data_IF_264621401812
#
_entry.id   IF_264621401812
#
_cell.length_a   1.000
_cell.length_b   1.000
_cell.length_c   1.000
_cell.angle_alpha   90.00
_cell.angle_beta   90.00
_cell.angle_gamma   90.00
#
_symmetry.space_group_name_H-M   'P 1'
#
loop_
_entity.id
_entity.type
_entity.pdbx_description
1 polymer ?
#
# COMPACT_ATOMS: atom_id res chain seq x y z
N UNK A 1 -24.74 47.73 -88.43
CA UNK A 1 -24.77 46.73 -87.81
C UNK A 1 -23.37 47.66 -86.73
N UNK A 2 -24.10 48.17 -85.67
CA UNK A 2 -24.64 48.17 -84.30
C UNK A 2 -23.75 47.51 -83.38
N UNK A 3 -23.55 47.37 -82.29
CA UNK A 3 -23.15 48.81 -81.37
C UNK A 3 -21.99 49.26 -80.49
N UNK A 4 -20.84 49.81 -80.48
CA UNK A 4 -21.07 51.17 -79.67
C UNK A 4 -20.20 51.09 -77.97
N UNK A 5 -19.62 52.44 -78.10
CA UNK A 5 -19.56 52.63 -76.65
C UNK A 5 -18.05 52.40 -75.68
N UNK A 6 -16.74 52.80 -75.96
CA UNK A 6 -16.31 53.88 -74.66
C UNK A 6 -16.26 53.33 -73.71
N UNK A 7 -15.02 53.16 -72.89
CA UNK A 7 -14.42 53.58 -71.55
C UNK A 7 -15.11 53.15 -70.04
N UNK A 8 -14.32 52.76 -69.16
CA UNK A 8 -14.30 53.13 -67.85
C UNK A 8 -13.48 52.12 -66.54
N UNK A 9 -12.51 52.60 -66.37
CA UNK A 9 -11.96 52.13 -65.08
C UNK A 9 -13.15 51.57 -63.76
N UNK A 10 -12.18 49.98 -63.62
CA UNK A 10 -12.90 49.94 -61.93
C UNK A 10 -12.35 48.94 -61.93
N UNK A 11 -11.26 48.66 -60.47
CA UNK A 11 -11.53 48.93 -58.68
C UNK A 11 -11.45 47.37 -58.64
N UNK A 12 -10.38 47.42 -57.89
CA UNK A 12 -10.07 46.87 -56.07
C UNK A 12 -10.91 45.87 -55.92
N UNK A 13 -10.27 44.32 -55.41
CA UNK A 13 -10.79 43.93 -54.46
C UNK A 13 -9.38 43.02 -53.74
N UNK A 14 -9.55 43.69 -52.69
CA UNK A 14 -7.98 43.24 -51.77
C UNK A 14 -9.06 42.23 -50.79
N UNK A 15 -8.65 41.03 -50.57
CA UNK A 15 -9.67 39.94 -50.20
C UNK A 15 -8.49 39.86 -49.12
N UNK A 16 -8.72 41.08 -47.83
CA UNK A 16 -7.68 40.84 -46.50
C UNK A 16 -8.21 39.38 -45.85
N UNK A 17 -7.26 38.26 -45.99
CA UNK A 17 -7.74 36.94 -45.01
C UNK A 17 -7.01 37.03 -43.99
N UNK A 18 -8.37 38.15 -42.60
CA UNK A 18 -7.65 38.33 -41.63
C UNK A 18 -8.11 37.32 -40.55
N UNK A 19 -6.68 36.11 -40.45
CA UNK A 19 -7.00 35.35 -39.59
C UNK A 19 -7.23 35.73 -37.98
N UNK A 20 -8.30 35.79 -37.66
CA UNK A 20 -8.46 35.77 -36.29
C UNK A 20 -7.88 34.84 -35.39
N UNK A 21 -6.75 34.83 -34.54
CA UNK A 21 -5.90 34.26 -33.56
C UNK A 21 -6.80 34.02 -32.79
N UNK A 22 -7.61 33.30 -32.46
CA UNK A 22 -9.15 32.80 -31.47
C UNK A 22 -7.40 32.57 -30.42
N UNK A 23 -6.91 33.83 -29.59
CA UNK A 23 -6.85 32.94 -28.21
C UNK A 23 -8.11 32.40 -27.79
N UNK A 24 -7.56 31.00 -27.33
CA UNK A 24 -7.88 29.91 -26.52
C UNK A 24 -7.31 30.33 -25.26
N UNK A 25 -8.34 31.06 -24.65
CA UNK A 25 -7.67 31.09 -23.34
C UNK A 25 -8.07 29.65 -22.79
N UNK A 26 -7.07 28.93 -22.45
CA UNK A 26 -6.66 28.10 -21.88
C UNK A 26 -7.55 28.28 -20.28
N UNK A 27 -8.56 28.05 -20.03
CA UNK A 27 -9.07 27.74 -18.95
C UNK A 27 -8.11 26.79 -18.70
N UNK A 28 -6.99 26.84 -17.66
CA UNK A 28 -6.40 26.41 -16.30
C UNK A 28 -7.43 25.67 -15.82
N UNK A 29 -7.99 24.95 -16.25
CA UNK A 29 -9.04 23.96 -14.63
C UNK A 29 -8.00 24.32 -13.76
N UNK A 30 -8.29 24.95 -13.03
CA UNK A 30 -8.17 24.98 -11.51
C UNK A 30 -8.08 23.86 -10.68
N UNK A 31 -7.05 23.35 -10.57
CA UNK A 31 -7.03 21.34 -10.14
C UNK A 31 -6.66 22.19 -8.74
N UNK A 32 -7.93 22.23 -8.44
CA UNK A 32 -8.21 22.14 -6.88
C UNK A 32 -7.66 20.89 -6.33
N UNK A 33 -6.65 21.04 -5.58
CA UNK A 33 -5.76 19.87 -4.58
C UNK A 33 -6.77 19.15 -3.96
N UNK A 34 -6.43 18.28 -4.35
CA UNK A 34 -7.95 16.87 -3.48
C UNK A 34 -7.14 17.25 -2.12
N UNK A 35 -7.95 18.04 -1.30
CA UNK A 35 -7.63 18.55 0.37
C UNK A 35 -7.05 16.98 0.76
N UNK A 36 -6.83 16.85 2.11
CA UNK A 36 -6.31 15.47 3.11
C UNK A 36 -8.31 15.65 3.18
N UNK A 37 -8.80 14.48 2.78
CA UNK A 37 -10.12 14.41 3.15
C UNK A 37 -10.30 13.51 4.64
N UNK A 38 -11.15 14.00 5.49
CA UNK A 38 -11.10 13.16 6.92
C UNK A 38 -11.64 12.05 6.68
N UNK A 39 -11.05 11.27 7.08
CA UNK A 39 -10.90 9.46 7.50
C UNK A 39 -9.86 9.23 7.96
N UNK A 40 -9.74 7.71 8.11
CA UNK A 40 -8.82 6.70 8.04
C UNK A 40 -7.84 6.03 6.98
N UNK A 41 -7.09 6.41 6.29
CA UNK A 41 -6.43 5.79 6.05
C UNK A 41 -5.14 4.91 6.02
N UNK A 42 -4.82 4.02 4.85
CA UNK A 42 -3.71 2.80 6.03
C UNK A 42 -2.81 2.54 4.64
N UNK A 43 -1.63 1.63 5.33
CA UNK A 43 -0.25 1.30 4.15
C UNK A 43 0.59 0.53 5.10
N UNK A 44 1.35 -0.75 4.43
CA UNK A 44 2.61 -0.76 5.04
C UNK A 44 3.70 -0.28 4.39
N UNK A 45 4.68 -0.23 5.47
CA UNK A 45 5.75 0.22 5.18
C UNK A 45 6.41 -1.17 5.45
N UNK A 46 7.05 -1.91 4.17
CA UNK A 46 7.84 -3.27 4.32
C UNK A 46 8.98 -3.18 4.80
N UNK A 47 9.72 -1.80 4.40
CA UNK A 47 10.94 -2.03 5.26
C UNK A 47 10.83 -2.51 6.81
N UNK A 48 10.33 -1.74 7.48
CA UNK A 48 10.34 -1.38 8.73
C UNK A 48 9.27 -2.86 9.54
N UNK A 49 8.49 -4.07 8.63
CA UNK A 49 7.47 -4.24 9.16
C UNK A 49 6.55 -3.42 9.94
N UNK A 50 5.90 -2.36 9.69
CA UNK A 50 5.04 -1.43 10.25
C UNK A 50 3.65 -1.37 8.96
N UNK A 51 2.58 -1.30 9.75
CA UNK A 51 1.43 -1.23 9.20
C UNK A 51 1.05 0.14 9.71
N UNK A 52 0.93 0.80 9.16
CA UNK A 52 0.18 2.42 9.22
C UNK A 52 -0.49 3.28 8.93
N UNK A 53 -1.21 4.04 9.79
CA UNK A 53 -2.75 4.42 9.74
C UNK A 53 -2.14 6.24 10.13
N UNK A 54 -3.21 6.74 8.67
CA UNK A 54 -3.04 8.11 9.15
C UNK A 54 -4.60 8.52 8.98
N UNK A 55 -5.23 9.27 10.17
CA UNK A 55 -6.57 9.47 10.91
C UNK A 55 -6.71 11.13 10.68
N UNK A 56 -6.98 11.34 10.09
CA UNK A 56 -8.15 13.02 9.58
C UNK A 56 -9.42 12.84 10.56
N UNK A 57 -9.02 13.95 11.12
CA UNK A 57 -10.43 13.83 11.98
C UNK A 57 -10.78 15.47 11.79
N UNK A 58 -12.22 15.92 12.08
CA UNK A 58 -13.37 16.82 11.63
C UNK A 58 -12.84 17.87 12.46
N UNK A 59 -12.37 17.05 13.75
CA UNK A 59 -11.95 18.59 15.32
C UNK A 59 -10.31 18.79 14.86
N UNK A 60 -9.53 18.97 13.91
CA UNK A 60 -8.70 18.81 13.45
C UNK A 60 -7.58 18.21 14.53
N UNK A 61 -7.64 17.27 14.88
CA UNK A 61 -6.81 16.76 16.07
C UNK A 61 -6.67 15.40 15.15
N UNK A 62 -5.30 15.46 14.57
CA UNK A 62 -5.21 14.32 14.02
C UNK A 62 -4.35 13.09 15.09
N UNK A 63 -3.96 11.94 14.30
CA UNK A 63 -2.89 10.55 14.41
C UNK A 63 -2.70 10.45 13.29
N UNK A 64 -1.13 9.65 13.49
CA UNK A 64 -0.33 8.89 12.57
C UNK A 64 0.23 7.52 13.47
N UNK A 65 0.04 6.89 13.32
CA UNK A 65 -0.15 5.41 14.35
C UNK A 65 0.43 4.40 13.52
N UNK A 66 1.63 4.06 13.95
CA UNK A 66 2.85 3.00 13.25
C UNK A 66 2.57 1.59 14.26
N UNK A 67 1.95 1.02 13.50
CA UNK A 67 1.79 -0.44 14.36
C UNK A 67 2.76 -1.94 14.30
N UNK A 68 3.23 -2.10 15.33
CA UNK A 68 4.40 -2.99 14.35
C UNK A 68 3.86 -4.65 14.28
N UNK A 69 4.63 -4.91 13.00
CA UNK A 69 3.85 -6.18 12.47
C UNK A 69 4.49 -7.25 13.32
N UNK A 70 5.46 -7.33 13.50
CA UNK A 70 6.44 -8.28 14.38
C UNK A 70 5.96 -8.51 15.84
N UNK A 71 5.39 -7.67 16.48
CA UNK A 71 4.25 -7.82 17.59
C UNK A 71 2.46 -8.61 17.81
N UNK A 72 2.16 -8.75 16.24
CA UNK A 72 1.39 -8.89 16.29
C UNK A 72 -0.19 -8.35 16.66
N UNK A 73 0.71 -6.94 16.82
CA UNK A 73 -0.22 -5.31 16.76
C UNK A 73 -0.31 -5.07 18.07
N UNK A 74 0.59 -5.64 19.05
CA UNK A 74 0.29 -5.58 20.92
C UNK A 74 0.97 -4.10 20.64
N UNK A 75 2.03 -3.60 19.97
CA UNK A 75 2.56 -2.69 19.66
C UNK A 75 2.68 -1.62 18.80
N UNK A 76 2.15 -0.35 19.25
CA UNK A 76 1.68 0.60 18.17
C UNK A 76 2.53 1.84 19.28
N UNK A 77 3.34 3.26 17.92
CA UNK A 77 4.10 4.14 18.52
C UNK A 77 2.42 5.14 18.34
N UNK A 78 2.45 6.28 18.45
CA UNK A 78 0.95 7.33 17.99
C UNK A 78 2.22 8.65 17.78
N UNK A 79 1.46 9.08 17.12
CA UNK A 79 2.26 10.24 16.67
C UNK A 79 0.99 11.55 16.38
N UNK A 80 0.89 12.26 17.47
CA UNK A 80 -0.27 13.65 17.39
C UNK A 80 0.22 15.01 16.36
N UNK A 81 -0.33 15.06 15.58
CA UNK A 81 -0.57 16.35 14.91
C UNK A 81 -1.78 17.25 14.78
N UNK A 82 -1.74 18.61 14.45
CA UNK A 82 -2.77 19.24 14.16
C UNK A 82 -2.87 19.76 12.67
N UNK A 83 -4.25 20.62 11.85
CA UNK A 83 -3.78 21.15 10.67
C UNK A 83 -2.66 22.80 10.75
N UNK A 84 -2.47 22.73 11.58
CA UNK A 84 -1.07 23.92 11.81
C UNK A 84 0.22 22.88 11.35
N UNK A 85 0.19 21.61 11.47
CA UNK A 85 1.11 21.11 10.57
C UNK A 85 0.90 20.42 9.23
N UNK A 86 0.02 20.85 8.87
CA UNK A 86 -0.26 20.78 7.33
C UNK A 86 -0.28 21.66 6.48
N UNK A 87 0.56 21.38 5.29
CA UNK A 87 0.69 22.14 4.49
C UNK A 87 0.54 21.52 2.98
N UNK A 88 -0.84 22.01 2.08
CA UNK A 88 -0.91 21.27 0.71
C UNK A 88 -0.75 22.36 0.00
N UNK A 89 -0.37 21.68 -1.47
CA UNK A 89 -0.28 22.76 -2.43
C UNK A 89 -0.92 21.59 -3.39
N UNK A 90 -0.97 22.24 -4.95
CA UNK A 90 -2.03 21.41 -5.86
C UNK A 90 -1.39 20.48 -5.99
N UNK A 91 -0.18 19.93 -6.22
CA UNK A 91 0.43 18.36 -6.13
C UNK A 91 0.86 17.47 -4.72
N UNK A 92 0.92 17.93 -3.55
CA UNK A 92 0.64 17.50 -2.46
C UNK A 92 0.12 17.90 -1.24
N UNK A 93 0.68 17.19 -0.20
CA UNK A 93 0.42 17.40 1.19
C UNK A 93 1.67 17.58 2.27
N UNK A 94 1.88 18.19 2.82
CA UNK A 94 2.96 18.02 3.37
C UNK A 94 2.78 17.72 5.16
N UNK A 95 3.09 16.82 5.90
CA UNK A 95 2.75 17.18 7.35
C UNK A 95 4.12 16.78 8.17
N UNK A 96 4.46 17.75 9.06
CA UNK A 96 5.39 17.99 9.73
C UNK A 96 5.29 17.85 11.32
N UNK A 97 5.59 16.11 11.29
CA UNK A 97 4.77 15.91 13.19
C UNK A 97 6.41 15.93 14.23
N UNK A 98 6.10 17.33 15.14
CA UNK A 98 8.19 17.33 16.12
C UNK A 98 7.40 16.24 17.24
N UNK A 99 8.90 15.72 17.60
CA UNK A 99 8.86 14.47 18.59
C UNK A 99 9.71 15.33 19.13
N UNK A 100 10.06 14.58 20.51
CA UNK A 100 11.66 15.14 21.47
C UNK A 100 12.31 15.09 20.40
N UNK A 101 13.08 15.84 20.16
CA UNK A 101 14.76 15.83 19.80
C UNK A 101 14.76 14.65 17.66
N UNK A 102 13.06 15.17 17.15
CA UNK A 102 13.48 14.22 16.01
C UNK A 102 11.98 15.00 15.30
N UNK A 103 12.00 15.01 14.09
CA UNK A 103 10.70 14.86 13.41
C UNK A 103 10.16 13.49 12.69
N UNK A 104 9.10 13.38 12.22
CA UNK A 104 8.95 12.28 10.83
C UNK A 104 7.62 13.46 9.99
N UNK A 105 7.98 14.20 8.78
CA UNK A 105 7.98 14.56 7.40
C UNK A 105 6.84 13.43 6.79
N UNK A 106 5.95 13.69 6.40
CA UNK A 106 5.22 12.76 5.32
C UNK A 106 5.23 13.71 4.71
N UNK A 107 5.02 13.40 3.38
CA UNK A 107 4.50 13.76 1.87
C UNK A 107 3.58 13.06 0.97
N UNK A 108 2.28 13.76 0.95
CA UNK A 108 1.45 12.87 0.58
C UNK A 108 0.94 13.35 -1.30
N UNK A 109 1.68 12.40 -2.63
CA UNK A 109 1.07 13.08 -3.81
C UNK A 109 -0.06 12.07 -3.84
N UNK A 110 -1.38 12.30 -4.53
CA UNK A 110 -2.18 11.59 -5.05
C UNK A 110 -1.83 10.65 -6.34
N UNK A 111 -2.36 9.25 -6.04
CA UNK A 111 -2.20 8.35 -6.49
C UNK A 111 -3.35 7.61 -7.31
N UNK A 112 -3.78 7.64 -8.37
CA UNK A 112 -4.76 7.06 -9.24
C UNK A 112 -6.21 7.64 -8.90
N UNK A 113 -6.04 8.71 -8.64
CA UNK A 113 -7.41 9.39 -8.10
C UNK A 113 -8.08 9.37 -6.69
N UNK A 114 -7.60 7.60 -5.85
CA UNK A 114 -8.37 7.01 -4.79
C UNK A 114 -7.36 6.37 -3.73
N UNK A 115 -5.96 6.91 -3.82
CA UNK A 115 -4.58 6.78 -2.81
C UNK A 115 -3.76 7.72 -2.70
N UNK A 116 -3.13 7.66 -1.90
CA UNK A 116 -1.64 8.36 -1.48
C UNK A 116 -0.77 7.55 -1.77
N UNK A 117 0.34 8.45 -2.48
CA UNK A 117 1.66 7.63 -2.77
C UNK A 117 2.33 8.61 -1.61
N UNK A 118 2.97 8.03 -0.53
CA UNK A 118 3.30 8.42 0.96
C UNK A 118 5.21 8.54 0.64
N UNK A 119 5.38 9.33 1.07
CA UNK A 119 7.40 9.17 1.30
C UNK A 119 7.02 9.93 2.99
N UNK A 120 7.95 8.73 3.45
CA UNK A 120 8.04 9.08 4.90
C UNK A 120 9.48 9.20 5.46
N UNK A 121 9.54 10.62 5.85
CA UNK A 121 10.87 11.15 6.45
C UNK A 121 10.90 10.89 7.96
N UNK A 122 12.11 10.44 8.25
CA UNK A 122 12.51 10.41 10.11
C UNK A 122 14.18 11.71 9.79
N UNK A 123 13.89 12.51 10.53
CA UNK A 123 14.39 13.98 11.01
C UNK A 123 15.32 13.67 12.02
N UNK A 124 16.59 13.82 12.42
CA UNK A 124 17.36 14.30 13.05
C UNK A 124 17.24 15.61 13.85
N UNK A 125 17.68 15.68 15.33
CA UNK A 125 17.53 16.75 16.04
C UNK A 125 18.64 18.16 15.03
N UNK A 126 19.51 17.56 14.18
CA UNK A 126 20.54 18.71 12.95
C UNK A 126 19.58 18.77 12.21
N UNK A 127 18.74 17.92 11.62
CA UNK A 127 17.87 18.56 10.39
C UNK A 127 18.31 17.25 9.24
N UNK A 128 19.05 16.42 9.80
CA UNK A 128 19.04 15.56 8.84
C UNK A 128 18.18 14.49 8.61
N UNK A 129 18.14 14.06 7.29
CA UNK A 129 17.31 12.85 7.41
C UNK A 129 17.97 11.41 7.54
N UNK A 130 17.67 10.96 8.60
CA UNK A 130 18.47 9.53 9.20
C UNK A 130 17.53 7.95 8.29
N UNK A 131 15.94 8.41 7.90
CA UNK A 131 15.32 7.54 7.25
C UNK A 131 14.41 7.51 6.48
N UNK A 132 14.44 7.61 5.26
CA UNK A 132 13.38 7.02 4.01
C UNK A 132 12.60 6.15 3.43
N UNK A 133 11.41 6.26 3.50
CA UNK A 133 10.26 5.26 2.91
C UNK A 133 9.64 5.58 2.00
N UNK A 134 9.03 4.94 1.18
CA UNK A 134 7.78 4.94 0.52
C UNK A 134 7.06 3.99 0.60
N UNK A 135 5.53 4.02 0.16
CA UNK A 135 4.88 3.03 0.40
C UNK A 135 3.32 3.63 0.09
N UNK A 136 2.28 2.96 -0.41
CA UNK A 136 1.17 3.88 -0.57
C UNK A 136 0.29 3.54 0.63
N UNK A 137 -0.55 4.83 0.81
CA UNK A 137 -1.95 4.85 1.58
C UNK A 137 -3.20 4.98 0.82
N UNK A 138 -4.02 4.11 1.13
CA UNK A 138 -5.39 3.64 1.11
C UNK A 138 -6.32 3.84 1.97
N UNK A 139 -7.66 4.94 1.53
CA UNK A 139 -8.26 4.71 2.13
C UNK A 139 -9.68 3.90 3.07
N UNK A 140 -9.34 3.65 4.17
CA UNK A 140 -10.58 2.78 5.22
C UNK A 140 -11.78 3.14 4.86
N UNK A 141 -12.55 1.90 3.94
CA UNK A 141 -13.99 2.12 3.13
C UNK A 141 -14.87 1.76 5.00
N UNK A 142 -14.56 0.75 5.49
CA UNK A 142 -14.78 -0.39 6.27
C UNK A 142 -14.35 -0.71 7.19
N UNK A 143 -13.57 -1.32 7.31
CA UNK A 143 -12.62 -2.18 8.80
C UNK A 143 -10.90 -1.95 8.15
N UNK A 144 -10.39 -1.55 9.16
CA UNK A 144 -8.70 -1.65 8.80
C UNK A 144 -8.53 -3.43 8.51
N UNK A 145 -7.45 -2.98 7.94
CA UNK A 145 -6.76 -4.48 7.63
C UNK A 145 -6.42 -4.83 9.32
N UNK A 146 -6.02 -4.37 9.88
CA UNK A 146 -5.75 -4.47 11.31
C UNK A 146 -6.85 -4.99 12.44
N UNK A 147 -7.70 -4.48 12.26
CA UNK A 147 -9.08 -4.66 12.68
C UNK A 147 -10.01 -6.13 12.31
N UNK A 148 -9.33 -6.12 10.79
CA UNK A 148 -9.84 -7.55 10.15
C UNK A 148 -8.78 -8.89 10.39
N UNK A 149 -7.80 -8.67 10.68
CA UNK A 149 -6.86 -9.35 11.67
C UNK A 149 -6.55 -9.81 12.98
N UNK A 150 -7.08 -8.95 13.80
CA UNK A 150 -7.53 -8.66 15.44
C UNK A 150 -9.01 -9.72 15.27
N UNK A 151 -9.90 -9.46 14.34
CA UNK A 151 -11.23 -10.37 14.50
C UNK A 151 -10.54 -11.97 14.51
N UNK A 152 -10.09 -11.86 13.77
CA UNK A 152 -9.92 -13.48 13.39
C UNK A 152 -8.91 -14.32 14.32
N UNK A 153 -8.00 -13.22 15.12
CA UNK A 153 -6.93 -14.03 16.05
C UNK A 153 -6.84 -13.98 17.34
N UNK A 154 -7.54 -12.78 17.82
CA UNK A 154 -7.90 -12.17 19.31
C UNK A 154 -7.58 -13.26 20.08
N UNK A 155 -8.66 -13.95 19.89
CA UNK A 155 -8.87 -15.26 20.93
C UNK A 155 -8.27 -16.77 20.64
N UNK A 156 -7.32 -16.73 19.67
CA UNK A 156 -6.05 -17.62 19.47
C UNK A 156 -4.95 -17.10 19.30
N UNK A 157 -5.10 -16.01 19.84
CA UNK A 157 -3.10 -15.62 19.35
C UNK A 157 -2.32 -16.57 20.53
N UNK A 158 -3.23 -16.41 21.72
CA UNK A 158 -1.93 -17.08 22.89
C UNK A 158 -1.64 -18.86 22.36
N UNK A 159 -2.84 -19.21 21.88
CA UNK A 159 -2.58 -20.86 21.84
C UNK A 159 -1.63 -20.96 20.57
N UNK A 160 -1.44 -19.58 19.32
CA UNK A 160 -0.59 -19.75 18.33
C UNK A 160 1.04 -19.60 18.88
N UNK A 161 1.12 -18.80 19.53
CA UNK A 161 2.09 -18.88 20.42
C UNK A 161 2.91 -19.98 21.32
N UNK A 162 2.48 -20.82 21.40
CA UNK A 162 2.58 -21.56 21.83
C UNK A 162 3.02 -23.00 21.01
N UNK A 163 3.02 -22.78 19.78
CA UNK A 163 3.08 -23.53 18.77
C UNK A 163 4.86 -23.78 18.89
N UNK A 164 5.33 -25.43 18.43
CA UNK A 164 6.88 -24.99 18.55
C UNK A 164 8.03 -24.53 17.75
N UNK A 165 8.69 -24.22 18.18
CA UNK A 165 9.30 -22.98 17.44
C UNK A 165 10.74 -23.49 16.39
N UNK A 166 10.27 -24.52 15.57
CA UNK A 166 11.35 -25.55 14.93
C UNK A 166 11.11 -25.46 13.40
N UNK A 167 12.12 -24.79 12.84
CA UNK A 167 11.88 -24.56 11.60
C UNK A 167 11.02 -23.41 11.12
N UNK A 168 9.94 -24.10 9.64
CA UNK A 168 8.72 -22.51 9.61
C UNK A 168 7.85 -23.00 10.67
N UNK A 169 7.42 -24.16 11.59
CA UNK A 169 6.87 -24.04 12.43
C UNK A 169 6.27 -22.70 13.54
N UNK A 170 5.44 -22.55 13.70
CA UNK A 170 5.11 -21.27 14.78
C UNK A 170 3.63 -20.31 13.83
N UNK A 171 3.36 -19.35 14.46
CA UNK A 171 2.45 -18.57 14.13
C UNK A 171 3.88 -17.16 13.54
N UNK A 172 3.75 -17.05 12.39
CA UNK A 172 3.87 -15.73 11.62
C UNK A 172 3.69 -14.65 10.98
N UNK A 173 3.66 -12.92 11.08
CA UNK A 173 2.94 -11.76 10.45
C UNK A 173 4.41 -11.32 9.71
N UNK A 174 3.96 -11.05 8.42
CA UNK A 174 4.70 -10.20 7.82
C UNK A 174 3.60 -9.93 6.62
N UNK A 175 4.95 -9.60 5.14
CA UNK A 175 4.15 -8.78 3.77
C UNK A 175 4.73 -9.27 3.16
N UNK A 176 3.71 -9.48 2.34
CA UNK A 176 3.30 -10.17 0.75
C UNK A 176 3.29 -9.04 0.10
N UNK A 177 4.74 -9.04 -1.08
CA UNK A 177 4.55 -8.23 -2.36
C UNK A 177 3.68 -9.08 -3.34
N UNK A 178 3.20 -8.29 -3.89
CA UNK A 178 2.21 -8.69 -5.05
C UNK A 178 1.56 -7.59 -6.31
N UNK A 179 2.15 -7.93 -7.39
CA UNK A 179 1.83 -6.65 -8.58
C UNK A 179 2.85 -5.22 -7.84
N UNK A 180 3.62 -5.41 -6.88
CA UNK A 180 4.10 -3.89 -6.26
C UNK A 180 3.50 -3.04 -5.20
N UNK A 181 2.32 -4.17 -4.59
CA UNK A 181 1.73 -3.49 -3.39
C UNK A 181 1.88 -4.63 -2.56
N UNK A 182 1.96 -4.17 -1.23
CA UNK A 182 2.47 -4.59 0.14
C UNK A 182 1.00 -4.80 0.56
N UNK A 183 0.69 -6.72 1.52
CA UNK A 183 -0.59 -7.43 1.74
C UNK A 183 -0.23 -7.59 2.95
N UNK A 184 -0.87 -7.18 4.01
CA UNK A 184 -0.69 -7.97 5.34
C UNK A 184 -0.91 -9.70 4.83
N UNK A 185 -0.05 -10.31 5.61
CA UNK A 185 0.09 -12.32 5.25
C UNK A 185 0.40 -12.60 6.86
N UNK A 186 -0.51 -13.55 7.17
CA UNK A 186 -0.19 -14.69 7.76
C UNK A 186 0.13 -15.97 7.99
N UNK A 187 1.02 -16.24 8.33
CA UNK A 187 1.51 -17.62 8.18
C UNK A 187 1.26 -18.62 9.63
N UNK A 188 0.35 -19.80 9.84
CA UNK A 188 -0.05 -20.63 10.65
C UNK A 188 0.66 -21.87 10.14
N UNK A 189 2.10 -22.30 10.81
CA UNK A 189 2.41 -23.32 10.58
C UNK A 189 2.45 -24.51 11.16
N UNK A 190 1.55 -25.51 11.89
CA UNK A 190 1.45 -26.57 12.41
C UNK A 190 1.98 -27.58 12.38
N UNK A 191 2.38 -28.34 13.20
CA UNK A 191 3.83 -29.96 12.72
C UNK A 191 2.79 -30.70 12.62
N UNK A 192 1.63 -31.05 13.21
CA UNK A 192 0.89 -32.24 13.56
C UNK A 192 -0.68 -31.68 13.00
N UNK A 193 -1.35 -30.63 13.01
CA UNK A 193 -2.48 -30.03 12.49
C UNK A 193 -2.67 -29.40 11.43
N UNK A 194 -3.69 -29.13 10.63
CA UNK A 194 -4.10 -28.25 9.49
C UNK A 194 -3.17 -26.98 9.94
N UNK A 195 -2.71 -26.53 8.90
CA UNK A 195 -1.61 -24.91 8.84
C UNK A 195 -2.67 -23.87 7.68
N UNK A 196 -2.33 -22.82 7.97
CA UNK A 196 -3.00 -21.67 7.46
C UNK A 196 -2.65 -20.68 6.56
N UNK A 197 -2.42 -19.98 5.45
CA UNK A 197 -1.37 -18.90 4.44
C UNK A 197 -2.77 -18.12 4.48
N UNK A 198 -3.15 -16.99 5.30
CA UNK A 198 -4.26 -16.21 5.25
C UNK A 198 -3.18 -14.52 4.61
N UNK A 199 -3.96 -13.90 3.26
CA UNK A 199 -3.67 -12.93 3.38
C UNK A 199 -4.52 -11.78 3.39
N UNK A 200 -4.83 -10.36 3.71
CA UNK A 200 -5.54 -9.55 4.24
C UNK A 200 -5.33 -8.75 3.15
N UNK A 201 -6.04 -8.18 2.53
CA UNK A 201 -6.03 -7.22 1.63
C UNK A 201 -6.30 -5.89 1.75
N UNK A 202 -5.38 -5.04 2.03
CA UNK A 202 -5.49 -3.58 2.32
C UNK A 202 -6.19 -3.10 1.57
N UNK A 203 -7.36 -2.22 2.33
CA UNK A 203 -8.65 -1.07 1.83
C UNK A 203 -10.04 -1.81 1.47
N UNK A 204 -10.03 -2.96 0.79
CA UNK A 204 -11.21 -3.70 0.73
C UNK A 204 -11.88 -4.99 1.89
N UNK A 205 -11.11 -4.39 3.01
CA UNK A 205 -12.08 -5.17 4.09
C UNK A 205 -12.18 -7.03 4.18
N UNK A 206 -11.45 -7.17 2.82
CA UNK A 206 -11.39 -9.03 2.48
C UNK A 206 -10.38 -9.65 3.24
N UNK A 207 -10.16 -10.63 3.14
CA UNK A 207 -8.94 -11.60 3.82
C UNK A 207 -9.42 -12.93 2.30
N UNK A 208 -8.14 -13.87 1.78
CA UNK A 208 -8.04 -14.60 1.38
C UNK A 208 -7.31 -15.80 2.51
N UNK A 209 -7.90 -17.19 2.45
CA UNK A 209 -7.03 -17.94 2.74
C UNK A 209 -6.52 -19.18 2.04
N UNK A 210 -5.52 -20.32 2.45
CA UNK A 210 -5.60 -21.43 1.55
C UNK A 210 -4.58 -22.39 3.16
N UNK A 211 -5.37 -23.69 2.81
CA UNK A 211 -4.63 -24.02 4.26
C UNK A 211 -3.76 -25.47 3.59
N UNK A 212 -2.92 -26.54 4.60
CA UNK A 212 -2.65 -27.49 4.44
C UNK A 212 -1.98 -28.51 5.40
N UNK A 213 -2.09 -29.66 5.34
CA UNK A 213 -1.76 -30.65 6.28
C UNK A 213 -0.51 -30.90 6.03
N UNK A 214 0.44 -32.12 6.93
CA UNK A 214 1.90 -31.99 7.64
C UNK A 214 2.58 -32.64 6.09
N UNK A 215 1.68 -33.88 5.95
CA UNK A 215 1.91 -34.45 4.75
C UNK A 215 1.92 -33.60 2.96
N UNK A 216 1.60 -32.07 3.19
CA UNK A 216 1.74 -31.68 1.77
C UNK A 216 2.90 -31.13 1.98
N UNK A 217 4.05 -30.96 3.46
CA UNK A 217 5.10 -29.81 3.44
C UNK A 217 6.41 -30.94 3.29
N UNK A 218 7.14 -30.80 2.05
CA UNK A 218 8.40 -31.22 1.69
C UNK A 218 9.86 -30.40 1.61
N UNK A 219 10.92 -30.82 2.34
CA UNK A 219 12.04 -30.49 2.72
C UNK A 219 12.94 -31.08 1.70
N UNK A 220 13.80 -30.02 1.01
CA UNK A 220 14.60 -30.17 -0.05
C UNK A 220 15.90 -29.03 -0.28
N UNK A 221 17.19 -29.34 0.55
CA UNK A 221 18.17 -28.52 0.73
C UNK A 221 17.99 -27.39 1.04
N UNK A 222 17.34 -27.36 2.22
CA UNK A 222 16.86 -26.23 3.26
C UNK A 222 15.36 -25.28 2.55
N UNK A 223 15.35 -25.63 1.74
CA UNK A 223 13.68 -25.23 1.61
C UNK A 223 12.82 -25.57 1.37
N UNK A 224 12.01 -25.45 1.57
CA UNK A 224 10.38 -25.74 2.15
C UNK A 224 9.30 -25.78 1.26
N UNK A 225 8.77 -26.68 0.40
CA UNK A 225 7.77 -26.64 -0.43
C UNK A 225 6.51 -27.19 -0.34
N UNK A 226 5.56 -26.42 -0.06
CA UNK A 226 3.68 -26.46 0.64
C UNK A 226 2.82 -26.66 -1.09
N UNK A 227 2.54 -27.66 -1.05
CA UNK A 227 1.06 -27.66 -1.46
C UNK A 227 -0.15 -27.24 -0.89
N UNK A 228 -0.92 -26.67 -1.47
CA UNK A 228 -1.86 -26.17 -0.46
C UNK A 228 -3.13 -26.49 -0.89
N UNK A 229 -3.86 -26.86 -0.41
CA UNK A 229 -5.83 -27.27 -0.94
C UNK A 229 -6.54 -26.63 -1.42
N UNK A 230 -6.01 -25.08 -1.98
CA UNK A 230 -6.86 -23.92 -2.43
C UNK A 230 -6.57 -24.03 -3.96
N UNK A 231 -7.73 -24.43 -4.89
CA UNK A 231 -7.59 -24.70 -6.08
C UNK A 231 -6.52 -23.78 -6.94
N UNK A 232 -6.91 -22.11 -6.88
CA UNK A 232 -6.22 -21.38 -7.72
C UNK A 232 -5.08 -20.48 -6.72
N UNK A 233 -5.60 -20.42 -5.68
CA UNK A 233 -4.87 -19.30 -4.51
C UNK A 233 -3.89 -19.78 -3.77
N UNK A 234 -2.08 -18.83 -3.43
CA UNK A 234 -1.27 -19.74 -3.33
C UNK A 234 -1.67 -21.24 -2.86
N UNK A 235 -1.36 -21.37 -4.17
CA UNK A 235 -1.67 -23.53 -4.09
C UNK A 235 -0.09 -24.11 -4.44
N UNK A 236 0.79 -23.28 -4.17
CA UNK A 236 2.36 -23.74 -3.66
C UNK A 236 2.75 -22.36 -3.33
N UNK A 237 3.53 -22.94 -2.24
CA UNK A 237 4.67 -21.71 -1.56
C UNK A 237 5.96 -22.47 -1.41
N UNK A 238 6.32 -21.73 -1.81
CA UNK A 238 8.21 -21.90 -1.77
C UNK A 238 9.11 -21.35 -0.36
N UNK A 239 9.60 -21.67 0.42
CA UNK A 239 9.95 -20.87 1.63
C UNK A 239 11.27 -21.18 1.81
N UNK A 240 11.97 -20.06 2.58
CA UNK A 240 13.39 -20.37 3.30
C UNK A 240 13.19 -19.54 4.30
N UNK A 241 14.38 -20.08 5.47
CA UNK A 241 14.27 -19.81 6.63
C UNK A 241 15.62 -19.16 6.73
N UNK A 242 15.35 -17.78 6.80
CA UNK A 242 16.45 -17.10 6.90
C UNK A 242 17.23 -16.88 8.48
N UNK A 243 16.69 -17.03 9.15
CA UNK A 243 16.69 -17.11 11.17
C UNK A 243 15.74 -17.99 11.48
N UNK A 244 16.17 -17.77 13.11
CA UNK A 244 14.99 -18.33 13.73
C UNK A 244 13.63 -17.47 13.62
N UNK A 245 14.16 -16.38 13.59
CA UNK A 245 13.01 -15.17 13.46
C UNK A 245 12.26 -15.09 11.91
N UNK A 246 13.15 -14.99 10.94
CA UNK A 246 12.45 -14.82 9.59
C UNK A 246 12.71 -16.03 8.80
N UNK A 247 11.49 -16.01 8.25
CA UNK A 247 10.67 -16.33 6.39
C UNK A 247 10.93 -15.49 5.85
N UNK A 248 11.32 -16.17 4.08
CA UNK A 248 11.29 -15.07 2.96
C UNK A 248 10.68 -16.45 2.59
N UNK A 249 9.90 -15.99 1.09
CA UNK A 249 9.70 -17.07 -0.04
C UNK A 249 8.77 -16.12 -0.80
N UNK A 250 8.10 -17.73 -1.99
CA UNK A 250 6.72 -17.20 -2.73
C UNK A 250 5.80 -17.85 -2.53
N UNK A 251 4.58 -16.94 -2.88
CA UNK A 251 3.53 -17.99 -3.46
C UNK A 251 3.14 -17.78 -4.85
N UNK A 252 2.40 -18.78 -5.48
CA UNK A 252 2.15 -19.08 -6.55
C UNK A 252 0.73 -19.80 -6.36
N UNK A 253 0.05 -19.01 -7.25
CA UNK A 253 -1.44 -19.83 -8.01
C UNK A 253 -1.49 -20.21 -9.25
N UNK A 254 -1.43 -21.38 -9.17
CA UNK A 254 -1.52 -21.94 -10.70
C UNK A 254 -2.75 -22.72 -11.16
N UNK A 255 -2.91 -22.91 -12.04
CA UNK A 255 -4.25 -23.40 -12.63
C UNK A 255 -3.63 -23.82 -14.24
N UNK A 256 -3.79 -25.14 -14.17
CA UNK A 256 -4.05 -26.36 -15.68
C UNK A 256 -2.98 -25.90 -16.10
N UNK A 257 -1.26 -25.75 -15.11
CA UNK A 257 0.03 -25.76 -15.57
C UNK A 257 0.19 -24.00 -15.96
N UNK A 258 -0.80 -23.52 -15.88
CA UNK A 258 0.03 -22.34 -15.56
C UNK A 258 0.02 -21.04 -14.46
N UNK A 259 0.68 -20.24 -14.03
CA UNK A 259 1.18 -19.61 -13.27
C UNK A 259 0.27 -18.10 -13.54
N UNK A 260 -0.66 -18.58 -13.23
CA UNK A 260 -1.92 -17.10 -12.67
C UNK A 260 -1.15 -15.33 -11.93
N UNK A 261 -0.57 -16.04 -11.06
CA UNK A 261 -0.29 -14.80 -10.12
C UNK A 261 0.97 -15.22 -9.03
N UNK A 262 1.96 -14.44 -8.50
CA UNK A 262 2.83 -14.77 -8.33
C UNK A 262 3.20 -13.86 -6.85
N UNK A 263 3.74 -13.95 -6.11
CA UNK A 263 4.06 -13.09 -5.12
C UNK A 263 5.16 -13.30 -3.99
N UNK A 264 5.92 -12.55 -3.66
CA UNK A 264 7.15 -12.34 -2.67
C UNK A 264 6.38 -11.95 -0.92
N UNK A 265 6.95 -12.96 0.11
CA UNK A 265 6.78 -12.24 1.11
C UNK A 265 7.65 -12.62 2.10
N UNK A 266 7.74 -11.97 3.05
CA UNK A 266 8.78 -12.07 4.23
C UNK A 266 7.66 -11.85 5.40
N UNK A 267 8.15 -12.92 6.26
CA UNK A 267 7.92 -12.94 7.47
C UNK A 267 8.77 -13.14 8.59
N UNK A 268 8.18 -12.70 9.73
CA UNK A 268 8.19 -12.66 10.60
C UNK A 268 7.77 -13.44 11.88
N UNK A 269 8.45 -13.84 12.98
CA UNK A 269 7.94 -15.16 14.10
C UNK A 269 7.25 -14.34 15.39
N UNK A 270 6.08 -13.89 15.32
CA UNK A 270 5.12 -12.92 15.74
C UNK A 270 5.51 -13.93 17.74
N UNK A 271 5.88 -12.46 18.61
CA UNK A 271 6.56 -12.37 20.01
C UNK A 271 5.21 -11.70 20.71
#
# INVERSE_FOLDING_TARGET
MHSDKRIVRAMISSSIFMGLLISAKLIAQTFTPPALQVGLWQGINGKLQQYNMLELNESGQHRFIKSYIATGFKRARVLNFTEQDIACSVAECIINIAQQGASTRLILAPYLDQAFQLLELNIDQQGHTVFSQSYLLEPVKSKSTVQIFMAKYRDKLSSLLTVPEQGIYGFWLGTLNKDGKAELVSFEANPNKKSYFTVFFNAQSLSNETSFLPEQVKVARDVTFISTEHPTFANQLIINQLSARQLSGYMYSVHRGQTLQTGHFHLTRVN
#
